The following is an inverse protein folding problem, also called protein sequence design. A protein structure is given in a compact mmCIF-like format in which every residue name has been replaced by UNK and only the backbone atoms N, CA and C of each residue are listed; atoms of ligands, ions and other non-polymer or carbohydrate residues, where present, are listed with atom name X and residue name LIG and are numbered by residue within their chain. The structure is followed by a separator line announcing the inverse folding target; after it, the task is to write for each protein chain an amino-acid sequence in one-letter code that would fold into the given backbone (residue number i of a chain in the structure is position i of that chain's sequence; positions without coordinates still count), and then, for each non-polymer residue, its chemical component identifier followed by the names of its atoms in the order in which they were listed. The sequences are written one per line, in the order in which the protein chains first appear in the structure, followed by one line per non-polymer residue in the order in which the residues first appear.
data_IF_531022552996
#
_entry.id   IF_531022552996
#
_cell.length_a   1.000
_cell.length_b   1.000
_cell.length_c   1.000
_cell.angle_alpha   90.00
_cell.angle_beta   90.00
_cell.angle_gamma   90.00
#
_symmetry.space_group_name_H-M   'P 1'
#
loop_
_entity.id
_entity.type
_entity.pdbx_description
1 polymer ?
#
# COMPACT_ATOMS: atom_id res chain seq x y z
N UNK A 1 3.04 -21.78 0.98
CA UNK A 1 3.40 -20.49 1.61
C UNK A 1 4.01 -19.63 0.32
N UNK A 2 3.73 -18.56 -0.14
CA UNK A 2 4.38 -17.74 -1.31
C UNK A 2 5.95 -17.29 -0.66
N UNK A 3 6.99 -17.53 -1.66
CA UNK A 3 8.33 -17.02 -0.63
C UNK A 3 8.38 -15.80 -1.67
N UNK A 4 9.02 -14.79 -1.12
CA UNK A 4 9.10 -13.21 -1.57
C UNK A 4 10.42 -13.31 -1.88
N UNK A 5 11.47 -14.74 -2.31
CA UNK A 5 12.45 -14.72 -2.93
C UNK A 5 11.79 -14.88 -4.39
N UNK A 6 11.01 -15.79 -4.43
CA UNK A 6 10.01 -16.43 -5.80
C UNK A 6 9.31 -15.38 -6.53
N UNK A 7 8.62 -13.86 -5.99
CA UNK A 7 8.25 -13.40 -6.25
C UNK A 7 9.55 -11.99 -6.73
N UNK A 8 10.48 -11.87 -6.14
CA UNK A 8 11.27 -11.57 -6.09
C UNK A 8 11.98 -11.98 -8.04
N UNK A 9 12.30 -13.18 -7.91
CA UNK A 9 12.55 -13.91 -8.92
C UNK A 9 11.67 -13.44 -10.38
N UNK A 10 10.26 -13.55 -9.90
CA UNK A 10 8.70 -13.33 -10.98
C UNK A 10 8.83 -12.12 -11.61
N UNK A 11 8.92 -11.31 -10.92
CA UNK A 11 9.04 -9.72 -10.98
C UNK A 11 10.48 -9.70 -12.19
N UNK A 12 11.54 -9.95 -11.73
CA UNK A 12 13.11 -9.81 -12.55
C UNK A 12 12.74 -10.38 -13.79
N UNK A 13 12.25 -11.96 -13.81
CA UNK A 13 11.84 -12.37 -15.22
C UNK A 13 10.63 -11.57 -16.40
N UNK A 14 9.54 -11.00 -15.56
CA UNK A 14 8.74 -9.76 -16.23
C UNK A 14 9.59 -8.67 -16.62
N UNK A 15 9.83 -8.28 -15.84
CA UNK A 15 10.82 -6.75 -16.22
C UNK A 15 12.13 -7.47 -17.49
N UNK A 16 12.43 -8.39 -17.38
CA UNK A 16 13.78 -8.45 -18.48
C UNK A 16 12.83 -8.73 -20.04
N UNK A 17 11.41 -9.18 -20.09
CA UNK A 17 10.58 -9.34 -21.37
C UNK A 17 10.22 -8.50 -21.75
N UNK A 18 9.89 -7.28 -20.56
CA UNK A 18 9.35 -6.03 -21.51
C UNK A 18 10.61 -5.37 -22.32
N UNK A 19 10.14 -4.83 -23.49
CA UNK A 19 10.90 -4.32 -25.13
C UNK A 19 10.80 -2.58 -24.40
N UNK A 20 9.60 -2.48 -24.26
CA UNK A 20 9.24 -0.63 -24.29
C UNK A 20 9.30 -0.33 -22.33
N UNK A 21 9.75 0.33 -22.40
CA UNK A 21 9.37 1.02 -20.62
C UNK A 21 7.80 1.73 -20.93
N UNK A 22 7.08 1.55 -19.76
CA UNK A 22 5.63 2.49 -19.78
C UNK A 22 5.64 2.48 -18.41
N UNK A 23 5.30 3.11 -17.83
CA UNK A 23 4.97 3.99 -16.19
C UNK A 23 4.37 2.38 -15.75
N UNK A 24 3.79 1.93 -16.08
CA UNK A 24 3.65 0.77 -15.34
C UNK A 24 4.70 -0.55 -14.71
N UNK A 25 5.31 -0.18 -15.81
CA UNK A 25 6.83 -0.96 -16.18
C UNK A 25 7.87 -0.60 -14.68
N UNK A 26 7.78 0.84 -15.00
CA UNK A 26 8.79 1.83 -13.69
C UNK A 26 8.17 1.62 -12.53
N UNK A 27 6.87 1.68 -12.39
CA UNK A 27 5.75 0.99 -10.86
C UNK A 27 6.51 -0.03 -10.35
N UNK A 28 6.60 -1.58 -11.42
CA UNK A 28 7.09 -2.67 -11.14
C UNK A 28 8.55 -2.40 -10.59
N UNK A 29 9.00 -1.92 -11.11
CA UNK A 29 10.78 -1.87 -10.49
C UNK A 29 11.00 -1.17 -9.45
N UNK A 30 9.97 -0.28 -9.21
CA UNK A 30 9.99 0.49 -7.97
C UNK A 30 9.46 -0.45 -6.58
N UNK A 31 8.80 -1.22 -6.86
CA UNK A 31 7.97 -2.80 -5.97
C UNK A 31 9.16 -3.46 -6.06
N UNK A 32 9.57 -4.14 -7.05
CA UNK A 32 10.96 -5.00 -6.96
C UNK A 32 12.09 -4.74 -6.02
N UNK A 33 12.61 -3.15 -6.16
CA UNK A 33 13.61 -2.55 -5.27
C UNK A 33 12.52 -2.63 -3.53
N UNK A 34 11.55 -2.48 -3.43
CA UNK A 34 11.00 -2.66 -2.43
C UNK A 34 10.85 -4.01 -1.52
N UNK A 35 10.13 -4.68 -2.57
CA UNK A 35 10.41 -6.35 -2.11
C UNK A 35 11.73 -6.81 -2.18
N UNK A 36 12.80 -6.41 -2.30
CA UNK A 36 14.15 -6.95 -2.01
C UNK A 36 14.57 -6.62 -0.70
N UNK A 37 13.65 -4.98 0.31
CA UNK A 37 13.66 -4.86 1.33
C UNK A 37 13.07 -5.65 2.45
N UNK A 38 11.92 -6.35 2.18
CA UNK A 38 11.37 -7.04 2.96
C UNK A 38 11.51 -8.18 4.19
N UNK A 39 11.26 -7.96 5.25
CA UNK A 39 11.39 -9.13 6.07
C UNK A 39 10.91 -10.52 5.89
N UNK A 40 11.29 -11.41 6.34
CA UNK A 40 11.65 -12.93 5.77
C UNK A 40 10.56 -13.83 6.86
N UNK A 41 9.39 -12.36 7.93
CA UNK A 41 8.82 -13.07 8.69
C UNK A 41 7.09 -12.72 7.88
N UNK A 42 6.92 -11.95 6.42
CA UNK A 42 5.88 -11.84 5.83
C UNK A 42 5.50 -13.12 5.51
N UNK A 43 4.22 -13.20 5.73
CA UNK A 43 3.19 -14.11 5.46
C UNK A 43 2.17 -13.88 4.04
N UNK A 44 2.73 -13.88 3.12
CA UNK A 44 2.27 -13.75 1.30
C UNK A 44 1.32 -14.75 1.32
N UNK A 45 -0.18 -13.88 1.11
CA UNK A 45 -1.48 -14.82 0.73
C UNK A 45 -1.60 -15.01 -0.47
N UNK A 46 -1.44 -13.66 -1.45
CA UNK A 46 -1.73 -14.01 -2.59
C UNK A 46 -0.55 -12.75 -3.79
N UNK A 47 -0.27 -13.21 -4.79
CA UNK A 47 0.49 -12.58 -5.74
C UNK A 47 0.32 -12.76 -7.40
N UNK A 48 0.48 -11.92 -8.23
CA UNK A 48 0.00 -11.95 -9.92
C UNK A 48 0.89 -10.76 -9.98
N UNK A 49 1.59 -10.90 -10.79
CA UNK A 49 2.09 -10.15 -12.43
C UNK A 49 1.65 -10.49 -13.55
N UNK A 50 1.46 -9.61 -14.30
CA UNK A 50 1.09 -9.58 -15.72
C UNK A 50 1.21 -8.57 -16.76
N UNK A 51 1.13 -8.66 -18.07
CA UNK A 51 1.42 -7.33 -18.54
C UNK A 51 0.51 -6.07 -18.29
N UNK A 52 -0.40 -6.33 -17.55
CA UNK A 52 -1.79 -5.19 -17.53
C UNK A 52 -1.69 -4.93 -15.52
N UNK A 53 -1.16 -6.04 -15.15
CA UNK A 53 -1.89 -5.79 -13.39
C UNK A 53 -0.86 -6.65 -13.13
N UNK A 54 -0.09 -5.74 -11.63
CA UNK A 54 0.35 -6.24 -10.61
C UNK A 54 -0.20 -6.66 -9.04
N UNK A 55 -0.58 -7.43 -8.35
CA UNK A 55 -1.02 -7.14 -6.80
C UNK A 55 -0.18 -8.04 -5.91
N UNK A 56 -0.15 -7.56 -4.81
CA UNK A 56 0.34 -8.29 -3.51
C UNK A 56 -0.33 -8.27 -2.65
N UNK A 57 -0.56 -9.59 -1.82
CA UNK A 57 -1.57 -9.67 -0.20
C UNK A 57 -0.62 -10.09 0.43
N UNK A 58 -0.16 -9.30 1.45
CA UNK A 58 0.33 -10.05 2.44
C UNK A 58 0.51 -9.64 4.06
N UNK A 59 0.59 -10.19 4.80
CA UNK A 59 0.93 -9.73 6.62
C UNK A 59 1.75 -10.54 7.41
N UNK A 60 2.06 -9.74 8.32
CA UNK A 60 2.90 -10.08 9.55
C UNK A 60 1.78 -11.20 10.14
N UNK A 61 2.31 -12.36 11.26
CA UNK A 61 2.24 -13.55 11.29
C UNK A 61 0.87 -13.35 12.82
N UNK A 62 0.37 -12.05 12.87
CA UNK A 62 -0.49 -11.68 14.31
C UNK A 62 -1.09 -10.43 13.24
N UNK A 63 -0.85 -9.63 12.54
CA UNK A 63 -1.31 -8.68 12.00
C UNK A 63 -2.05 -8.15 10.97
N UNK A 64 -1.70 -6.54 10.49
CA UNK A 64 -2.47 -6.02 9.11
C UNK A 64 -2.52 -6.77 8.33
N UNK A 65 -3.38 -6.68 7.49
CA UNK A 65 -3.84 -7.30 6.04
C UNK A 65 -3.79 -6.20 5.01
N UNK A 66 -2.59 -6.25 4.30
CA UNK A 66 -2.04 -5.12 3.06
C UNK A 66 -2.68 -5.93 1.70
N UNK A 67 -2.91 -5.04 1.12
CA UNK A 67 -3.26 -5.14 -0.30
C UNK A 67 -2.43 -3.97 -0.97
N UNK A 68 -1.84 -4.25 -2.00
CA UNK A 68 -1.43 -3.21 -2.95
C UNK A 68 -2.00 -4.08 -4.70
N UNK A 69 -2.17 -3.15 -5.10
CA UNK A 69 -2.83 -3.41 -6.83
C UNK A 69 -2.12 -2.01 -7.47
N UNK A 70 -1.77 -2.57 -8.98
CA UNK A 70 -1.09 -2.03 -9.52
C UNK A 70 -1.90 -2.19 -11.04
N UNK A 71 -2.52 -1.59 -11.57
CA UNK A 71 -2.76 -1.32 -13.10
C UNK A 71 -1.91 -0.15 -13.88
N UNK A 72 -2.55 -0.48 -15.53
CA UNK A 72 -1.93 0.48 -15.84
C UNK A 72 -2.70 2.18 -15.80
N UNK A 73 -3.67 2.22 -14.96
CA UNK A 73 -4.57 3.36 -14.76
C UNK A 73 -4.73 3.39 -13.28
N UNK A 74 -4.23 3.15 -12.56
CA UNK A 74 -3.83 2.94 -11.14
C UNK A 74 -3.04 2.25 -10.31
N UNK A 75 -3.15 2.98 -8.86
CA UNK A 75 -2.56 2.20 -7.83
C UNK A 75 -4.04 2.36 -6.77
N UNK A 76 -3.43 0.83 -6.03
CA UNK A 76 -4.66 0.86 -4.78
C UNK A 76 -3.86 0.23 -3.70
N UNK A 77 -4.14 1.18 -2.72
CA UNK A 77 -3.46 0.49 -1.37
C UNK A 77 -4.84 0.06 -0.51
N UNK A 78 -4.57 -1.13 0.04
CA UNK A 78 -6.15 -1.60 1.39
C UNK A 78 -5.30 -1.74 2.86
N UNK A 79 -5.53 -0.96 2.99
CA UNK A 79 -5.27 -1.49 4.86
C UNK A 79 -6.45 -1.93 5.85
N UNK A 80 -6.70 -3.11 5.28
CA UNK A 80 -8.24 -3.96 5.66
C UNK A 80 -8.47 -4.34 7.06
N UNK A 81 -7.48 -4.16 7.75
CA UNK A 81 -7.66 -3.99 9.13
C UNK A 81 -7.95 -2.92 9.84
N UNK A 82 -7.84 -1.56 9.06
CA UNK A 82 -8.57 -0.64 9.29
C UNK A 82 -9.37 0.34 8.40
N UNK A 83 -10.12 -0.38 7.74
CA UNK A 83 -11.16 -0.75 6.87
C UNK A 83 -10.81 0.90 5.75
N UNK A 84 -9.52 0.93 4.85
CA UNK A 84 -9.41 2.20 4.51
C UNK A 84 -8.56 1.62 3.51
N UNK A 85 -8.90 2.61 2.19
CA UNK A 85 -8.55 2.30 0.77
C UNK A 85 -7.86 3.55 0.66
N UNK A 86 -6.93 3.47 -0.39
CA UNK A 86 -6.79 4.98 -1.25
C UNK A 86 -6.39 4.46 -2.21
N UNK A 87 -6.55 5.50 -3.51
CA UNK A 87 -6.75 5.17 -4.82
C UNK A 87 -6.37 6.31 -5.55
N UNK A 88 -5.40 5.61 -6.73
CA UNK A 88 -4.77 6.82 -7.26
C UNK A 88 -4.88 6.72 -8.73
N UNK A 89 -5.58 7.26 -9.87
CA UNK A 89 -6.04 7.71 -10.90
C UNK A 89 -5.55 7.95 -12.03
N UNK A 90 -4.40 9.10 -11.48
CA UNK A 90 -3.52 10.08 -12.43
C UNK A 90 -1.99 10.02 -12.60
N UNK A 91 -1.40 10.67 -14.11
CA UNK A 91 -0.26 10.47 -14.53
C UNK A 91 0.59 10.90 -13.76
N UNK A 92 -0.06 12.52 -12.96
CA UNK A 92 0.70 13.59 -12.03
C UNK A 92 1.44 13.23 -10.99
N UNK A 93 0.66 12.19 -10.15
CA UNK A 93 1.10 11.10 -9.21
C UNK A 93 2.42 10.69 -8.97
N UNK A 94 2.49 10.34 -10.43
CA UNK A 94 3.20 9.06 -10.68
C UNK A 94 4.88 9.43 -10.46
N UNK A 95 4.86 10.93 -10.16
CA UNK A 95 6.43 11.01 -10.01
C UNK A 95 6.73 10.69 -8.61
N UNK A 96 5.94 10.91 -7.83
CA UNK A 96 6.03 10.57 -5.89
C UNK A 96 5.76 9.07 -5.87
N UNK A 97 5.58 8.40 -6.79
CA UNK A 97 5.05 6.80 -6.28
C UNK A 97 6.26 5.98 -6.03
N UNK A 98 6.99 6.15 -6.00
CA UNK A 98 8.59 5.25 -5.60
C UNK A 98 8.95 5.75 -4.01
N UNK A 99 8.86 7.03 -3.57
CA UNK A 99 7.96 7.73 -2.85
C UNK A 99 7.07 7.15 -1.72
N UNK A 100 6.03 7.14 -2.22
CA UNK A 100 4.76 6.57 -1.69
C UNK A 100 4.87 5.07 -1.24
N UNK A 101 5.48 4.23 -2.49
CA UNK A 101 5.84 2.67 -2.12
C UNK A 101 6.59 2.54 -0.74
N UNK A 102 7.54 3.37 -1.03
CA UNK A 102 8.68 3.46 0.20
C UNK A 102 8.26 3.55 1.33
N UNK A 103 7.36 4.58 1.63
CA UNK A 103 6.75 5.49 2.64
C UNK A 103 5.59 4.24 3.08
N UNK A 104 5.33 3.62 2.42
CA UNK A 104 3.81 2.88 2.32
C UNK A 104 4.73 1.45 2.98
N UNK A 105 5.33 0.76 2.73
CA UNK A 105 6.47 -0.55 3.12
C UNK A 105 7.34 -0.12 4.57
N UNK A 106 7.10 1.30 5.00
CA UNK A 106 8.17 1.59 5.98
C UNK A 106 6.92 1.72 7.01
N UNK A 107 5.59 1.81 6.83
CA UNK A 107 4.78 2.29 7.85
C UNK A 107 4.32 3.95 7.73
N UNK A 108 4.97 4.67 6.79
CA UNK A 108 5.42 6.32 7.23
C UNK A 108 4.14 7.02 7.17
N UNK A 109 2.96 6.35 7.63
CA UNK A 109 1.84 6.94 7.69
C UNK A 109 0.92 6.74 9.01
N UNK A 110 -0.43 7.42 9.14
CA UNK A 110 -1.04 7.56 10.12
C UNK A 110 -2.77 7.16 9.68
N UNK A 111 -3.48 6.52 10.16
CA UNK A 111 -4.99 6.57 9.98
C UNK A 111 -5.49 6.69 10.97
N UNK A 112 -6.39 7.80 10.57
CA UNK A 112 -7.36 7.46 12.00
C UNK A 112 -8.86 7.51 11.12
N UNK A 113 -9.82 6.91 11.99
CA UNK A 113 -10.83 6.15 12.06
C UNK A 113 -12.01 7.01 13.53
N UNK A 114 -12.83 7.77 13.25
CA UNK A 114 -14.17 7.90 13.90
C UNK A 114 -15.11 7.31 13.47
N UNK A 115 -15.68 6.51 14.84
CA UNK A 115 -16.76 5.73 14.93
C UNK A 115 -18.09 5.72 15.77
N UNK A 116 -19.35 6.09 15.41
CA UNK A 116 -20.31 6.08 16.41
C UNK A 116 -20.63 5.13 17.25
N UNK A 117 -21.77 5.66 18.44
CA UNK A 117 -22.16 4.28 19.24
C UNK A 117 -22.74 2.97 18.80
N UNK A 118 -23.03 2.86 16.98
CA UNK A 118 -23.45 1.38 16.81
C UNK A 118 -21.82 0.71 16.47
N UNK A 119 -20.83 1.94 16.59
CA UNK A 119 -19.21 1.06 16.13
C UNK A 119 -18.92 1.02 14.47
N UNK A 120 -19.57 1.92 13.77
CA UNK A 120 -19.60 2.26 12.26
C UNK A 120 -18.79 3.46 12.12
N UNK A 121 -18.14 2.95 11.29
CA UNK A 121 -17.44 4.27 10.47
C UNK A 121 -18.10 5.83 10.22
N UNK A 122 -17.30 6.58 10.76
CA UNK A 122 -18.39 7.89 10.11
C UNK A 122 -17.40 9.00 9.42
N UNK A 123 -16.08 8.45 10.13
CA UNK A 123 -14.79 9.47 9.18
C UNK A 123 -13.44 8.55 9.20
N UNK A 124 -12.77 8.51 8.18
CA UNK A 124 -11.71 8.11 8.15
C UNK A 124 -10.47 8.93 7.37
N UNK A 125 -9.22 8.80 7.66
CA UNK A 125 -8.21 9.37 7.33
C UNK A 125 -6.81 9.31 7.38
N UNK A 126 -6.18 9.03 5.99
CA UNK A 126 -4.70 8.66 5.95
C UNK A 126 -4.10 10.07 6.16
N UNK A 127 -3.34 9.84 6.83
CA UNK A 127 -1.93 11.10 6.44
C UNK A 127 -0.53 10.53 6.87
N UNK A 128 0.16 10.70 5.64
CA UNK A 128 2.06 10.47 5.16
C UNK A 128 2.80 10.83 6.17
N UNK A 129 3.65 10.20 6.56
CA UNK A 129 4.38 11.17 7.93
C UNK A 129 5.67 11.93 7.01
N UNK A 130 5.93 11.24 5.45
CA UNK A 130 6.60 12.05 4.49
C UNK A 130 5.78 13.58 4.20
N UNK A 131 6.41 14.23 4.31
CA UNK A 131 6.06 15.88 3.76
C UNK A 131 6.18 15.70 2.36
N UNK A 132 6.88 15.20 1.66
CA UNK A 132 6.67 15.11 0.35
C UNK A 132 5.11 14.28 -0.50
N UNK A 133 4.53 13.87 0.21
CA UNK A 133 3.32 13.05 0.57
C UNK A 133 2.31 13.26 0.47
N UNK A 134 1.97 14.91 1.59
CA UNK A 134 1.11 15.48 1.88
C UNK A 134 0.00 15.62 0.98
N UNK A 135 -0.02 15.60 -0.66
CA UNK A 135 -0.88 15.59 -1.40
C UNK A 135 -1.61 14.52 -1.71
N UNK A 136 -1.20 13.30 -0.80
CA UNK A 136 -1.85 11.69 -0.99
C UNK A 136 -2.42 11.63 0.56
N UNK A 137 -2.89 12.43 1.42
CA UNK A 137 -3.63 12.26 2.35
C UNK A 137 -4.71 12.61 1.61
N UNK A 138 -5.48 11.87 2.60
CA UNK A 138 -6.93 11.62 1.99
C UNK A 138 -8.09 11.79 3.22
N UNK A 139 -9.27 11.64 3.20
CA UNK A 139 -10.31 11.97 3.97
C UNK A 139 -11.59 12.15 3.86
N UNK A 140 -12.31 10.88 4.54
CA UNK A 140 -13.40 10.58 3.82
C UNK A 140 -14.55 10.58 4.97
N UNK A 141 -15.44 11.28 4.69
CA UNK A 141 -16.74 11.50 5.56
C UNK A 141 -17.70 10.73 4.94
N UNK A 142 -18.02 9.57 5.96
CA UNK A 142 -18.56 8.65 5.58
C UNK A 142 -20.56 8.77 6.07
N UNK A 143 -20.57 9.94 7.07
CA UNK A 143 -22.02 10.18 7.55
C UNK A 143 -22.20 11.37 8.29
N UNK A 144 -23.24 12.04 7.74
CA UNK A 144 -23.33 13.22 8.75
C UNK A 144 -23.81 13.15 10.07
N UNK A 145 -23.54 11.81 10.70
CA UNK A 145 -23.72 12.30 12.22
C UNK A 145 -22.34 12.61 13.00
N UNK A 146 -22.48 13.40 13.65
CA UNK A 146 -21.74 14.24 14.31
C UNK A 146 -21.48 13.91 15.79
N UNK A 147 -21.98 12.70 15.76
CA UNK A 147 -21.95 11.83 17.29
C UNK A 147 -20.47 10.44 17.31
N UNK A 148 -19.19 11.41 17.69
CA UNK A 148 -18.11 10.39 17.66
C UNK A 148 -18.47 10.19 19.31
N UNK A 149 -18.24 9.16 19.18
CA UNK A 149 -17.96 7.76 20.25
C UNK A 149 -16.72 7.31 20.50
N UNK A 150 -15.89 6.83 18.91
CA UNK A 150 -14.16 6.28 19.50
C UNK A 150 -13.84 6.88 18.33
N UNK A 151 -12.61 7.15 18.57
CA UNK A 151 -11.57 7.66 17.79
C UNK A 151 -10.16 6.57 17.86
N UNK A 152 -9.97 6.06 16.43
CA UNK A 152 -8.76 5.11 16.49
C UNK A 152 -7.43 5.48 15.78
N UNK A 153 -6.76 5.92 16.55
CA UNK A 153 -5.30 6.49 15.93
C UNK A 153 -4.18 5.14 15.36
N UNK A 154 -4.18 4.79 14.45
CA UNK A 154 -3.36 3.83 14.02
C UNK A 154 -2.40 3.87 13.07
N UNK A 155 -1.01 3.30 13.68
CA UNK A 155 0.21 4.25 12.92
C UNK A 155 0.52 2.83 12.03
N UNK A 156 0.86 2.72 10.98
CA UNK A 156 1.92 2.53 9.93
C UNK A 156 2.77 1.69 10.24
N UNK A 157 2.64 -0.23 10.13
CA UNK A 157 3.55 -0.89 9.98
C UNK A 157 5.04 -0.84 9.42
N UNK A 158 5.96 -1.24 10.07
CA UNK A 158 7.22 -1.55 9.41
C UNK A 158 7.29 -2.81 8.19
N UNK A 159 7.50 -3.14 7.35
CA UNK A 159 7.64 -4.22 6.70
C UNK A 159 9.07 -4.52 6.19
N UNK A 160 9.87 -3.43 6.65
CA UNK A 160 11.53 -3.40 5.88
C UNK A 160 11.87 -3.86 6.85
N UNK A 161 12.89 -4.68 6.45
CA UNK A 161 14.51 -5.24 7.55
C UNK A 161 15.31 -3.62 7.67
N UNK A 162 15.23 -3.28 9.07
CA UNK A 162 16.83 -2.44 9.28
C UNK A 162 17.39 -3.28 8.74
N UNK A 163 17.88 -3.36 6.98
CA UNK A 163 19.25 -3.66 6.27
C UNK A 163 20.01 -2.25 5.80
N UNK A 164 20.22 -1.55 6.94
CA UNK A 164 21.56 -0.47 6.58
C UNK A 164 22.65 -1.20 5.56
#
# INVERSE_FOLDING_TARGET
MISIKNIIKELNVFLQKQTTENNYIIVVSYLLDNYMSLISDLIIVDFSVTEKEHHLSFKKSSEDFIFLALTRKYIELRFLSHEQMVFFDETEKFEKLEVLLRSFFKGEYQIEIQRNKNGKSIYKQIKWLNKDLELFNEEYELSSSKEVETIDNLKGIDFTSDAR
#
